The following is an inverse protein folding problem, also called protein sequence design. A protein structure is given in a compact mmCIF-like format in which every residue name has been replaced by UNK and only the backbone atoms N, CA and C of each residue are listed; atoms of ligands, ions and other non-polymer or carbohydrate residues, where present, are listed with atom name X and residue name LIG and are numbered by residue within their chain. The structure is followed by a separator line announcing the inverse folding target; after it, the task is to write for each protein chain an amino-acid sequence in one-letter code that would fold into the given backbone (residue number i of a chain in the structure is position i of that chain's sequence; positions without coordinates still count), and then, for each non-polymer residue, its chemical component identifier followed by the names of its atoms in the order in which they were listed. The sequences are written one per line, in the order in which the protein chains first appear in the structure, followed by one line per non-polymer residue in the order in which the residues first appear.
data_IF_848987137159
#
_entry.id   IF_848987137159
#
_cell.length_a   1.000
_cell.length_b   1.000
_cell.length_c   1.000
_cell.angle_alpha   90.00
_cell.angle_beta   90.00
_cell.angle_gamma   90.00
#
_symmetry.space_group_name_H-M   'P 1'
#
loop_
_entity.id
_entity.type
_entity.pdbx_description
1 polymer ?
#
# COMPACT_ATOMS: atom_id res chain seq x y z
N UNK A 1 8.61 3.66 -7.81
CA UNK A 1 9.16 2.85 -8.94
C UNK A 1 8.32 3.68 -10.37
N UNK A 2 8.32 3.64 -11.77
CA UNK A 2 7.58 3.92 -13.14
C UNK A 2 6.99 2.89 -13.35
N UNK A 3 6.16 2.20 -12.65
CA UNK A 3 4.93 1.46 -13.09
C UNK A 3 5.30 -0.15 -12.91
N UNK A 4 4.29 -0.99 -12.91
CA UNK A 4 4.31 -2.30 -12.63
C UNK A 4 4.24 -3.39 -13.82
N UNK A 5 4.51 -4.60 -14.39
CA UNK A 5 4.62 -5.23 -15.06
C UNK A 5 3.05 -6.23 -14.58
N UNK A 6 1.75 -5.97 -15.73
CA UNK A 6 0.78 -6.46 -15.19
C UNK A 6 -0.29 -6.22 -13.83
N UNK A 7 -0.21 -4.47 -13.77
CA UNK A 7 -0.30 -4.54 -11.91
C UNK A 7 -1.90 -4.50 -12.17
N UNK A 8 -2.73 -4.60 -10.58
CA UNK A 8 -3.85 -4.41 -10.06
C UNK A 8 -4.85 -4.11 -11.43
N UNK A 9 -6.10 -4.85 -11.48
CA UNK A 9 -7.11 -4.33 -12.41
C UNK A 9 -7.73 -3.34 -12.16
N UNK A 10 -7.85 -2.55 -10.80
CA UNK A 10 -8.64 -1.28 -10.50
C UNK A 10 -7.61 -0.56 -10.50
N UNK A 11 -5.89 -0.58 -10.24
CA UNK A 11 -5.04 0.38 -10.61
C UNK A 11 -4.88 0.68 -11.54
N UNK A 12 -4.89 2.66 -11.94
CA UNK A 12 -4.57 3.29 -12.97
C UNK A 12 -3.18 3.23 -13.49
N UNK A 13 -2.13 3.07 -12.48
CA UNK A 13 -0.62 2.51 -12.91
C UNK A 13 -0.12 0.92 -13.42
N UNK A 14 -1.44 0.09 -12.90
CA UNK A 14 -0.98 -0.51 -13.42
C UNK A 14 -1.57 -0.98 -15.34
N UNK A 15 -2.36 -0.14 -15.80
CA UNK A 15 -2.36 -0.37 -17.08
C UNK A 15 -1.22 0.54 -18.39
N UNK A 16 -0.47 1.16 -17.20
CA UNK A 16 0.41 1.80 -18.00
C UNK A 16 1.71 1.32 -18.42
N UNK A 17 1.63 -0.21 -17.61
CA UNK A 17 3.08 -1.18 -18.24
C UNK A 17 4.18 -0.42 -17.73
N UNK A 18 4.97 -1.48 -16.98
CA UNK A 18 6.54 -1.13 -16.48
C UNK A 18 7.26 -0.54 -17.76
N UNK A 19 7.81 0.88 -16.90
CA UNK A 19 9.14 1.13 -18.20
C UNK A 19 10.49 0.76 -17.70
N UNK A 20 10.85 1.17 -15.98
CA UNK A 20 11.90 1.05 -15.46
C UNK A 20 11.57 1.26 -14.24
N UNK A 21 12.31 0.38 -13.54
CA UNK A 21 12.83 0.61 -11.90
C UNK A 21 12.95 2.12 -11.57
N UNK A 22 13.13 2.78 -10.39
CA UNK A 22 13.50 3.65 -10.00
C UNK A 22 15.12 3.13 -9.08
N UNK A 23 15.94 4.58 -9.28
CA UNK A 23 17.38 4.48 -8.46
C UNK A 23 17.12 4.25 -6.98
N UNK A 24 18.06 3.85 -5.73
CA UNK A 24 18.21 4.81 -4.51
C UNK A 24 17.84 5.93 -4.11
N UNK A 25 18.54 6.75 -5.65
CA UNK A 25 18.32 8.36 -5.56
C UNK A 25 17.20 8.88 -5.63
N UNK A 26 16.70 8.30 -6.44
CA UNK A 26 15.36 8.41 -7.08
C UNK A 26 14.33 8.53 -6.48
N UNK A 27 14.55 7.58 -5.46
CA UNK A 27 13.17 7.28 -4.70
C UNK A 27 13.79 7.90 -3.20
N UNK A 28 14.81 8.64 -2.71
CA UNK A 28 15.16 9.54 -1.83
C UNK A 28 15.12 10.97 -2.17
N UNK A 29 15.42 11.16 -3.64
CA UNK A 29 14.80 12.60 -3.81
C UNK A 29 13.35 12.99 -3.25
N UNK A 30 12.50 12.02 -3.72
CA UNK A 30 11.13 12.61 -3.82
C UNK A 30 10.84 12.72 -1.81
N UNK A 31 11.52 12.33 -0.86
CA UNK A 31 11.58 12.61 -0.01
C UNK A 31 12.06 13.59 0.45
N UNK A 32 13.44 13.84 0.13
CA UNK A 32 13.71 15.43 0.12
C UNK A 32 13.21 16.73 -0.43
N UNK A 33 12.69 16.26 -1.32
CA UNK A 33 11.38 17.88 -2.37
C UNK A 33 10.59 17.76 -1.59
N UNK A 34 9.86 16.73 -0.45
CA UNK A 34 8.42 16.48 0.25
C UNK A 34 9.03 17.53 1.34
N UNK A 35 10.12 17.30 2.25
CA UNK A 35 10.65 17.75 3.06
C UNK A 35 11.16 19.14 2.71
N UNK A 36 11.92 19.39 1.68
CA UNK A 36 12.01 21.01 1.25
C UNK A 36 10.71 21.98 1.14
N UNK A 37 9.89 21.28 0.89
CA UNK A 37 8.70 22.09 0.32
C UNK A 37 7.86 22.10 1.39
N UNK A 38 7.78 21.38 2.15
CA UNK A 38 6.93 21.48 3.78
C UNK A 38 7.89 22.53 4.41
N UNK A 39 9.43 22.63 4.55
CA UNK A 39 9.95 23.74 5.24
C UNK A 39 9.39 25.11 4.76
N UNK A 40 9.53 25.07 3.22
CA UNK A 40 9.26 26.77 2.40
C UNK A 40 8.02 26.89 2.69
N UNK A 41 7.17 26.20 3.11
CA UNK A 41 5.53 26.24 3.27
C UNK A 41 5.54 27.04 4.34
N UNK A 42 5.75 26.87 5.98
CA UNK A 42 6.31 26.99 6.84
C UNK A 42 6.91 28.24 7.21
N UNK A 43 8.03 28.55 6.47
CA UNK A 43 8.66 29.69 6.65
C UNK A 43 7.51 31.40 5.99
N UNK A 44 6.62 30.65 5.31
CA UNK A 44 5.95 31.64 4.25
C UNK A 44 4.59 32.21 4.98
N UNK A 45 4.74 32.63 5.93
CA UNK A 45 3.11 33.41 6.90
C UNK A 45 2.66 33.98 6.39
N UNK A 46 1.46 33.16 5.71
CA UNK A 46 0.03 33.96 5.43
C UNK A 46 -0.97 33.24 5.58
N UNK A 47 -1.78 33.45 6.33
CA UNK A 47 -2.93 32.69 7.09
C UNK A 47 -3.14 31.29 6.66
N UNK A 48 -2.28 30.68 5.84
CA UNK A 48 -3.28 29.30 5.41
C UNK A 48 -2.18 28.02 6.35
N UNK A 49 -2.88 27.36 7.07
CA UNK A 49 -2.75 25.94 7.46
C UNK A 49 -1.44 25.14 7.03
N UNK A 50 -0.47 25.25 7.93
CA UNK A 50 1.12 25.12 7.51
C UNK A 50 1.04 23.41 7.02
N UNK A 51 1.82 22.53 6.09
CA UNK A 51 1.77 21.66 5.93
C UNK A 51 2.44 20.96 7.22
N UNK A 52 2.07 20.22 7.73
CA UNK A 52 2.85 19.22 8.75
C UNK A 52 3.90 18.82 8.55
N UNK A 53 5.11 18.33 9.31
CA UNK A 53 5.70 17.92 9.18
C UNK A 53 5.80 16.23 8.91
N UNK A 54 6.30 15.73 7.88
CA UNK A 54 6.78 14.46 7.79
C UNK A 54 7.04 13.64 8.46
N UNK A 55 6.15 13.03 8.75
CA UNK A 55 6.15 11.73 9.93
C UNK A 55 6.34 10.45 9.57
N UNK A 56 5.78 9.92 8.40
CA UNK A 56 5.62 8.89 7.99
C UNK A 56 5.86 8.39 6.32
N UNK A 57 6.04 7.44 6.19
CA UNK A 57 6.32 7.37 4.96
C UNK A 57 5.68 5.93 4.28
N UNK A 58 5.27 6.08 3.45
CA UNK A 58 4.66 4.70 2.59
C UNK A 58 4.96 4.62 1.36
N UNK A 59 5.54 3.40 0.50
CA UNK A 59 5.68 2.56 -0.34
C UNK A 59 4.53 1.95 -0.79
N UNK A 60 3.69 2.77 -1.12
CA UNK A 60 2.25 2.74 -2.02
C UNK A 60 1.86 3.57 -3.09
N UNK A 61 3.32 4.49 -3.92
CA UNK A 61 3.30 5.23 -4.79
C UNK A 61 2.93 4.45 -6.12
N UNK A 62 3.59 4.60 -7.14
CA UNK A 62 3.82 3.84 -8.48
C UNK A 62 4.48 2.34 -7.95
N UNK A 63 4.46 1.59 -8.90
CA UNK A 63 4.83 0.31 -8.98
C UNK A 63 5.15 -0.66 -7.50
N UNK A 64 5.50 -1.99 -7.85
CA UNK A 64 5.68 -3.06 -7.04
C UNK A 64 7.15 -3.04 -6.00
N UNK A 65 7.16 -2.92 -5.06
CA UNK A 65 8.36 -2.86 -4.54
C UNK A 65 8.99 -3.72 -4.15
N UNK A 66 8.86 -4.81 -4.46
CA UNK A 66 9.66 -6.34 -4.78
C UNK A 66 10.25 -6.66 -5.91
N UNK A 67 10.09 -5.87 -6.68
CA UNK A 67 10.12 -5.87 -8.20
C UNK A 67 12.05 -5.10 -8.37
N UNK A 68 11.52 -4.57 -7.26
CA UNK A 68 12.98 -3.06 -7.16
C UNK A 68 13.20 -3.15 -5.74
N UNK A 69 13.55 -4.39 -5.33
CA UNK A 69 14.17 -4.64 -3.70
C UNK A 69 15.32 -4.02 -3.30
N UNK A 70 16.26 -4.20 -4.16
CA UNK A 70 17.40 -3.84 -3.99
C UNK A 70 17.24 -2.12 -3.38
N UNK A 71 17.02 -1.30 -4.32
CA UNK A 71 16.89 -0.32 -4.41
C UNK A 71 16.08 0.42 -3.38
N UNK A 72 15.21 -0.30 -3.22
CA UNK A 72 14.17 -0.29 -2.14
C UNK A 72 14.63 0.01 -0.91
N UNK A 73 15.11 -1.08 -0.56
CA UNK A 73 16.05 -1.51 1.25
C UNK A 73 16.97 -0.89 1.27
N UNK A 74 17.77 -0.39 0.28
CA UNK A 74 18.56 0.68 0.57
C UNK A 74 18.24 1.65 0.74
N UNK A 75 17.13 2.56 -0.08
CA UNK A 75 16.57 4.05 0.38
C UNK A 75 15.78 3.85 1.65
N UNK A 76 15.49 3.03 1.96
CA UNK A 76 14.63 2.40 3.44
C UNK A 76 16.17 2.93 4.65
N UNK A 77 17.08 2.41 3.97
CA UNK A 77 17.98 2.09 4.96
C UNK A 77 18.76 3.49 5.46
N UNK A 78 18.69 4.44 4.42
CA UNK A 78 19.19 5.44 4.82
C UNK A 78 17.71 6.63 5.15
N UNK A 79 16.60 6.13 5.18
CA UNK A 79 15.51 6.99 5.36
C UNK A 79 15.41 6.72 6.97
N UNK A 80 16.14 5.64 7.56
CA UNK A 80 16.15 5.29 9.05
C UNK A 80 17.27 5.73 9.28
N UNK A 81 18.54 6.03 8.89
CA UNK A 81 19.45 6.08 9.57
C UNK A 81 19.89 7.54 10.25
N UNK A 82 20.13 7.56 11.50
CA UNK A 82 20.44 8.14 12.81
C UNK A 82 21.16 9.55 12.25
N UNK A 83 22.07 9.84 11.19
CA UNK A 83 22.95 10.49 10.80
C UNK A 83 22.08 11.17 9.56
N UNK A 84 20.97 10.93 8.81
CA UNK A 84 20.81 11.29 7.74
C UNK A 84 19.34 11.88 7.87
N UNK A 85 18.59 11.18 7.58
CA UNK A 85 16.78 11.74 7.72
C UNK A 85 15.71 11.16 9.00
N UNK A 86 16.71 10.14 9.52
CA UNK A 86 16.43 9.85 11.24
C UNK A 86 15.00 9.44 11.65
N UNK A 87 14.30 8.67 10.28
CA UNK A 87 13.11 8.10 10.57
C UNK A 87 13.02 7.08 11.61
N UNK A 88 11.88 6.50 12.16
CA UNK A 88 11.97 5.53 12.74
C UNK A 88 11.59 4.56 12.10
N UNK A 89 12.14 2.61 11.90
CA UNK A 89 11.51 2.00 11.51
C UNK A 89 10.32 1.75 11.56
N UNK A 90 9.27 1.65 12.37
CA UNK A 90 7.77 1.92 12.60
C UNK A 90 7.08 3.40 11.83
N UNK A 91 7.94 4.09 11.24
CA UNK A 91 7.20 5.37 10.64
C UNK A 91 7.43 5.02 9.03
N UNK A 92 8.10 3.96 8.72
CA UNK A 92 7.93 3.98 7.05
C UNK A 92 7.52 2.76 7.64
N UNK A 93 6.48 2.56 5.86
CA UNK A 93 5.72 0.92 5.58
C UNK A 93 5.94 0.88 4.44
N UNK A 94 6.42 -0.35 3.92
CA UNK A 94 6.57 -0.96 3.16
C UNK A 94 5.50 -1.96 2.70
N UNK A 95 4.68 -1.39 0.85
CA UNK A 95 3.41 -2.75 0.64
C UNK A 95 3.98 -3.51 -0.13
N UNK A 96 3.59 -4.69 -0.33
CA UNK A 96 3.67 -5.31 -1.65
C UNK A 96 2.46 -6.03 -2.16
N UNK A 97 1.99 -6.11 -2.94
CA UNK A 97 1.10 -7.03 -3.91
C UNK A 97 1.01 -8.64 -3.54
N UNK A 98 2.35 -9.03 -3.36
CA UNK A 98 2.90 -10.12 -2.86
C UNK A 98 3.06 -11.07 -4.40
N UNK A 99 3.48 -10.87 -5.31
CA UNK A 99 3.94 -11.76 -6.63
C UNK A 99 4.03 -13.10 -6.40
N UNK A 100 4.93 -13.71 -5.07
CA UNK A 100 5.59 -14.56 -4.78
C UNK A 100 5.28 -14.97 -3.39
N UNK A 101 5.74 -16.39 -2.54
CA UNK A 101 6.02 -16.43 -1.61
C UNK A 101 7.50 -15.74 -1.10
N UNK A 102 7.98 -16.32 -2.03
CA UNK A 102 9.84 -15.88 -2.02
C UNK A 102 9.67 -14.10 -1.73
N UNK A 103 8.62 -13.09 -2.85
CA UNK A 103 9.05 -11.75 -2.26
C UNK A 103 8.54 -10.98 -1.02
N UNK A 104 7.62 -11.88 -0.32
CA UNK A 104 7.71 -11.70 0.91
C UNK A 104 8.76 -11.95 1.64
N UNK A 105 9.29 -13.60 1.64
CA UNK A 105 10.72 -13.55 2.06
C UNK A 105 12.16 -13.03 2.23
N UNK A 106 12.21 -12.46 1.33
CA UNK A 106 12.80 -11.23 0.96
C UNK A 106 12.62 -10.23 1.95
N UNK A 107 11.85 -9.72 2.61
CA UNK A 107 11.33 -8.50 3.13
C UNK A 107 11.61 -8.57 4.81
N UNK A 108 11.92 -9.84 5.39
CA UNK A 108 12.92 -10.33 6.60
C UNK A 108 13.65 -9.30 6.94
N UNK A 109 14.49 -8.52 6.82
CA UNK A 109 15.37 -7.68 6.59
C UNK A 109 15.21 -6.04 6.77
N UNK A 110 14.54 -5.77 5.61
CA UNK A 110 13.99 -4.55 5.17
C UNK A 110 13.35 -4.03 6.74
N UNK A 111 14.20 -2.76 6.56
CA UNK A 111 13.81 -1.66 8.29
C UNK A 111 12.32 -0.72 8.19
N UNK A 112 11.29 -1.49 7.72
CA UNK A 112 9.93 -0.89 7.80
C UNK A 112 8.79 -1.59 8.13
N UNK A 113 7.51 -1.44 8.65
CA UNK A 113 6.61 -1.72 9.02
C UNK A 113 6.10 -2.89 7.53
N UNK A 114 5.35 -3.72 7.64
CA UNK A 114 4.69 -4.50 6.26
C UNK A 114 3.45 -3.81 6.24
N UNK A 115 2.94 -4.40 4.50
CA UNK A 115 1.77 -3.98 4.37
C UNK A 115 1.92 -5.18 3.15
N UNK A 116 0.47 -5.99 3.34
CA UNK A 116 0.38 -6.98 2.12
C UNK A 116 -0.96 -6.29 1.11
N UNK A 117 -0.76 -5.46 0.75
CA UNK A 117 -1.96 -5.39 -0.95
C UNK A 117 -2.65 -6.98 -1.00
N UNK A 118 -3.50 -6.89 -0.31
CA UNK A 118 -4.22 -8.59 -0.32
C UNK A 118 -5.51 -8.42 -1.18
N UNK A 119 -6.49 -7.34 -1.27
CA UNK A 119 -7.47 -6.79 -1.58
C UNK A 119 -8.49 -7.83 -1.70
N UNK A 120 -8.34 -9.02 -1.48
CA UNK A 120 -9.48 -10.53 -1.49
C UNK A 120 -8.75 -11.79 -0.66
N UNK A 121 -9.76 -12.49 0.34
CA UNK A 121 -8.80 -12.88 0.95
C UNK A 121 -9.46 -14.68 0.33
N UNK A 122 -10.26 -14.53 -0.93
CA UNK A 122 -10.47 -15.69 -1.70
C UNK A 122 -9.55 -15.48 -2.56
N UNK A 123 -9.08 -16.36 -3.37
CA UNK A 123 -8.30 -16.91 -4.60
C UNK A 123 -9.25 -16.54 -5.95
N UNK A 124 -10.01 -16.58 -5.98
CA UNK A 124 -10.76 -16.93 -7.12
C UNK A 124 -11.39 -14.76 -7.12
N UNK A 125 -11.43 -14.23 -6.41
CA UNK A 125 -11.52 -12.96 -6.90
C UNK A 125 -10.43 -12.14 -6.14
N UNK A 126 -9.27 -12.92 -5.45
CA UNK A 126 -7.92 -12.40 -5.55
C UNK A 126 -7.14 -12.25 -7.04
N UNK A 127 -7.86 -13.35 -7.64
CA UNK A 127 -6.97 -13.46 -8.85
C UNK A 127 -7.42 -12.38 -10.44
N UNK A 128 -8.76 -12.33 -10.17
CA UNK A 128 -9.44 -11.20 -10.98
C UNK A 128 -9.15 -9.58 -10.50
N UNK A 129 -8.59 -9.44 -9.11
CA UNK A 129 -8.30 -8.18 -8.93
C UNK A 129 -6.62 -7.96 -9.47
N UNK A 130 -5.84 -8.72 -8.62
CA UNK A 130 -4.70 -9.12 -8.97
C UNK A 130 -4.22 -10.00 -10.13
N UNK A 131 -3.82 -9.76 -11.09
CA UNK A 131 -3.84 -10.97 -12.37
C UNK A 131 -2.48 -11.07 -12.26
N UNK A 132 -1.84 -10.76 -11.56
CA UNK A 132 -0.14 -11.62 -11.05
C UNK A 132 -0.14 -12.69 -10.09
N UNK A 133 -1.65 -12.44 -9.39
CA UNK A 133 -1.70 -14.04 -8.40
C UNK A 133 -1.81 -14.92 -8.77
N UNK A 134 -0.77 -15.82 -8.90
CA UNK A 134 -0.23 -16.97 -9.36
C UNK A 134 -0.06 -18.12 -8.18
N UNK A 135 -0.03 -17.28 -6.94
CA UNK A 135 -0.07 -18.16 -5.35
C UNK A 135 -1.07 -17.97 -5.13
N UNK A 136 -1.79 -18.92 -3.65
CA UNK A 136 -2.65 -19.16 -2.95
C UNK A 136 -2.62 -18.26 -2.01
N UNK A 137 -3.59 -17.55 -1.34
CA UNK A 137 -3.86 -16.78 0.21
C UNK A 137 -2.94 -17.46 0.90
N UNK A 138 -3.35 -18.38 0.85
CA UNK A 138 -3.03 -19.41 1.57
C UNK A 138 -1.04 -19.65 2.18
N UNK A 139 -0.80 -19.75 0.51
CA UNK A 139 0.66 -19.52 0.28
C UNK A 139 1.31 -18.15 1.21
N UNK A 140 0.87 -17.50 -0.22
CA UNK A 140 1.36 -15.57 1.02
C UNK A 140 1.25 -15.64 2.35
N UNK A 141 0.18 -16.10 2.87
CA UNK A 141 -0.11 -16.07 3.99
C UNK A 141 0.95 -16.45 4.85
N UNK A 142 1.48 -18.00 5.08
CA UNK A 142 2.13 -18.54 5.47
C UNK A 142 3.86 -17.52 4.85
N UNK A 143 3.98 -17.90 4.08
CA UNK A 143 5.60 -16.75 3.85
C UNK A 143 5.21 -15.29 4.36
N UNK A 144 4.20 -14.79 5.00
CA UNK A 144 4.03 -13.43 5.44
C UNK A 144 4.17 -14.30 6.97
N UNK A 145 3.71 -15.10 7.81
CA UNK A 145 3.84 -15.32 8.91
C UNK A 145 5.09 -15.98 8.79
N UNK A 146 5.67 -16.36 8.30
CA UNK A 146 7.42 -17.00 8.69
C UNK A 146 8.59 -15.61 8.62
N UNK A 147 7.95 -14.05 7.78
CA UNK A 147 8.95 -13.03 7.53
C UNK A 147 8.63 -12.48 9.07
N UNK A 148 7.11 -12.21 9.77
CA UNK A 148 7.13 -11.39 10.66
C UNK A 148 7.84 -12.46 12.04
N UNK A 149 7.42 -13.65 11.90
CA UNK A 149 8.69 -14.16 13.40
C UNK A 149 9.75 -13.94 13.22
N UNK A 150 10.35 -13.87 11.82
CA UNK A 150 11.73 -13.60 11.48
C UNK A 150 12.09 -11.57 12.12
N UNK A 151 11.34 -11.07 11.97
CA UNK A 151 11.56 -9.95 12.22
C UNK A 151 11.72 -9.49 13.92
N UNK A 152 12.33 -8.14 14.24
CA UNK A 152 12.32 -7.81 15.98
C UNK A 152 10.60 -7.34 16.05
N UNK A 153 10.57 -7.84 17.33
CA UNK A 153 8.61 -7.23 17.66
C UNK A 153 8.30 -5.95 17.51
N UNK A 154 9.46 -4.78 17.19
CA UNK A 154 8.31 -3.73 16.98
C UNK A 154 8.02 -3.62 15.69
N UNK A 155 8.56 -4.33 14.71
CA UNK A 155 8.51 -4.38 12.93
C UNK A 155 6.96 -5.30 12.45
N UNK A 156 6.74 -6.62 13.69
CA UNK A 156 5.49 -7.25 13.52
C UNK A 156 4.65 -6.76 12.95
N UNK A 157 3.97 -5.69 13.51
CA UNK A 157 3.10 -5.00 13.11
C UNK A 157 2.87 -5.35 11.66
N UNK A 158 1.55 -5.21 11.14
CA UNK A 158 1.39 -5.82 9.85
C UNK A 158 -0.24 -5.07 9.64
N UNK A 159 -0.42 -4.76 8.35
CA UNK A 159 -1.39 -4.29 7.61
C UNK A 159 -1.98 -4.71 6.86
N UNK A 160 -3.38 -4.78 6.42
CA UNK A 160 -3.89 -5.79 5.16
C UNK A 160 -4.43 -4.28 4.86
N UNK A 161 -4.38 -4.49 3.46
CA UNK A 161 -4.48 -3.32 2.48
C UNK A 161 -5.92 -3.85 1.51
N UNK A 162 -7.36 -3.47 1.55
CA UNK A 162 -8.30 -3.84 1.29
C UNK A 162 -8.92 -2.51 0.19
N UNK A 163 -8.33 -2.66 -1.14
CA UNK A 163 -9.77 -1.95 -1.97
C UNK A 163 -10.78 -2.67 -2.49
N UNK A 164 -12.17 -1.93 -1.80
CA UNK A 164 -13.13 -2.59 -1.90
C UNK A 164 -13.70 -1.86 -2.99
N UNK A 165 -14.89 -2.76 -3.72
CA UNK A 165 -15.36 -2.69 -4.79
C UNK A 165 -16.57 -3.24 -5.09
N UNK A 166 -17.65 -1.91 -5.36
CA UNK A 166 -18.57 -2.21 -5.45
C UNK A 166 -19.01 -4.08 -5.76
N UNK A 167 -20.06 -4.20 -5.30
CA UNK A 167 -20.49 -5.97 -5.68
C UNK A 167 -19.00 -7.01 -6.05
N UNK A 168 -18.04 -6.57 -5.83
CA UNK A 168 -16.82 -7.49 -5.86
C UNK A 168 -16.36 -8.05 -4.97
N UNK A 169 -15.96 -7.67 -3.72
CA UNK A 169 -15.11 -8.41 -2.56
C UNK A 169 -15.43 -7.39 -1.33
N UNK A 170 -17.19 -6.57 -1.17
CA UNK A 170 -17.49 -5.86 -0.27
C UNK A 170 -18.68 -6.50 0.27
N UNK A 171 -18.74 -7.57 0.47
CA UNK A 171 -19.56 -8.61 1.15
C UNK A 171 -19.51 -9.00 1.94
N UNK A 172 -20.56 -9.44 3.39
CA UNK A 172 -19.98 -9.65 4.82
C UNK A 172 -19.39 -10.87 4.34
N UNK A 173 -19.97 -11.91 3.56
CA UNK A 173 -18.50 -13.11 3.42
C UNK A 173 -17.10 -13.01 3.12
N UNK A 174 -16.87 -11.90 2.57
CA UNK A 174 -15.78 -11.41 1.91
C UNK A 174 -14.97 -10.70 3.43
N UNK A 175 -15.65 -10.23 4.07
CA UNK A 175 -15.50 -10.23 5.73
C UNK A 175 -14.78 -11.02 6.51
N UNK A 176 -15.83 -11.77 6.66
CA UNK A 176 -15.28 -13.19 7.07
C UNK A 176 -14.37 -13.88 6.69
N UNK A 177 -13.87 -13.79 5.62
CA UNK A 177 -12.58 -15.09 5.36
C UNK A 177 -11.65 -14.00 5.57
N UNK A 178 -11.87 -12.26 5.54
CA UNK A 178 -10.70 -11.34 6.12
C UNK A 178 -10.03 -11.62 7.37
N UNK A 179 -11.34 -11.42 8.14
CA UNK A 179 -11.43 -11.94 9.46
C UNK A 179 -10.57 -13.07 9.72
N UNK A 180 -10.59 -14.22 8.63
CA UNK A 180 -10.06 -15.20 9.63
C UNK A 180 -8.34 -15.63 8.71
N UNK A 181 -8.01 -14.87 7.70
CA UNK A 181 -6.80 -14.59 7.77
C UNK A 181 -6.23 -13.46 8.30
N UNK A 182 -6.70 -12.39 8.77
CA UNK A 182 -6.19 -12.11 10.30
C UNK A 182 -6.07 -12.26 11.38
N UNK A 183 -7.11 -13.41 11.68
CA UNK A 183 -7.04 -14.22 12.92
C UNK A 183 -5.70 -15.11 12.57
N UNK A 184 -5.52 -15.86 11.65
CA UNK A 184 -4.85 -16.96 11.64
C UNK A 184 -3.51 -16.33 11.43
N UNK A 185 -3.00 -15.02 11.02
CA UNK A 185 -1.56 -14.28 11.24
C UNK A 185 -1.29 -14.20 12.67
N UNK A 186 -2.36 -13.08 13.43
CA UNK A 186 -2.46 -12.81 14.66
C UNK A 186 -1.86 -14.42 16.17
N UNK A 187 -2.68 -15.31 15.46
CA UNK A 187 -2.50 -16.18 16.18
C UNK A 187 -1.24 -17.07 16.66
N UNK A 188 -1.03 -17.12 14.97
CA UNK A 188 -0.27 -17.87 14.35
C UNK A 188 1.90 -16.98 14.73
N UNK A 189 1.72 -15.77 14.68
CA UNK A 189 2.89 -15.05 15.22
C UNK A 189 3.19 -15.08 17.01
N UNK A 190 2.35 -14.94 17.41
CA UNK A 190 2.20 -15.28 18.83
C UNK A 190 3.31 -14.00 19.50
N UNK A 191 2.77 -12.62 19.13
CA UNK A 191 3.61 -11.84 19.84
C UNK A 191 1.99 -10.71 20.36
N UNK A 192 2.02 -10.84 21.79
CA UNK A 192 0.88 -9.95 22.07
C UNK A 192 0.65 -8.38 22.32
N UNK A 193 2.01 -7.85 21.95
CA UNK A 193 1.92 -6.72 21.12
C UNK A 193 1.51 -6.37 19.84
N UNK A 194 2.14 -7.48 19.42
CA UNK A 194 1.60 -7.06 17.47
C UNK A 194 0.05 -6.65 17.20
N UNK A 195 0.23 -5.19 16.49
CA UNK A 195 -0.90 -4.83 16.07
C UNK A 195 -0.85 -5.28 14.34
N UNK A 196 -1.83 -6.19 14.03
CA UNK A 196 -2.55 -6.18 12.83
C UNK A 196 -4.03 -5.11 12.55
N UNK A 197 -3.87 -4.56 11.30
CA UNK A 197 -4.79 -3.56 11.07
C UNK A 197 -5.16 -4.05 9.34
N UNK A 198 -6.90 -4.02 9.70
CA UNK A 198 -7.17 -4.30 8.05
C UNK A 198 -7.53 -2.62 7.44
N UNK A 199 -6.69 -2.33 6.92
CA UNK A 199 -7.20 -1.15 5.99
C UNK A 199 -7.89 -1.21 4.96
N UNK A 200 -9.33 -0.91 4.93
CA UNK A 200 -10.45 -0.37 4.30
C UNK A 200 -9.96 0.99 3.29
N UNK A 201 -9.94 0.66 2.16
CA UNK A 201 -10.17 1.21 1.16
C UNK A 201 -11.23 1.72 0.00
N UNK A 202 -12.15 1.97 0.42
CA UNK A 202 -13.14 2.01 -0.55
C UNK A 202 -13.22 3.03 -2.35
N UNK A 203 -13.12 2.02 -3.14
CA UNK A 203 -12.37 2.22 -4.65
C UNK A 203 -13.02 3.62 -4.97
N UNK A 204 -12.09 4.26 -5.28
CA UNK A 204 -12.86 5.96 -6.27
C UNK A 204 -12.85 5.60 -7.57
N UNK A 205 -13.73 6.31 -8.38
CA UNK A 205 -13.14 6.06 -9.79
C UNK A 205 -12.24 6.59 -10.33
N UNK A 206 -11.39 5.94 -10.91
CA UNK A 206 -10.13 6.42 -11.74
C UNK A 206 -10.09 6.80 -13.07
N UNK A 207 -11.27 6.82 -13.99
CA UNK A 207 -11.30 6.85 -14.94
C UNK A 207 -10.25 6.21 -16.30
N UNK A 208 -10.22 6.05 -17.22
CA UNK A 208 -9.76 5.38 -18.33
C UNK A 208 -10.51 4.16 -18.07
N UNK A 209 -11.68 3.48 -18.10
CA UNK A 209 -12.68 2.41 -18.71
C UNK A 209 -12.63 1.94 -17.38
N UNK A 210 -11.82 1.49 -16.43
CA UNK A 210 -12.27 0.92 -15.64
C UNK A 210 -13.32 0.29 -15.09
N UNK A 211 -14.24 -1.03 -15.16
CA UNK A 211 -15.40 -1.27 -15.04
C UNK A 211 -15.96 -1.48 -13.43
N UNK A 212 -15.01 -0.89 -12.38
CA UNK A 212 -15.71 -1.24 -10.93
C UNK A 212 -15.83 0.31 -10.78
N UNK A 213 -17.29 -0.08 -9.41
CA UNK A 213 -17.69 1.38 -8.78
C UNK A 213 -17.35 1.02 -7.42
N UNK A 214 -17.25 2.46 -7.04
CA UNK A 214 -17.45 2.70 -5.13
C UNK A 214 -18.41 2.04 -4.75
N UNK A 215 -17.93 1.55 -3.49
CA UNK A 215 -19.27 0.56 -2.93
C UNK A 215 -20.06 1.78 -2.21
N UNK A 216 -21.20 1.19 -1.70
CA UNK A 216 -22.20 2.25 -0.69
C UNK A 216 -21.20 2.41 0.50
N UNK A 217 -21.46 3.27 1.21
CA UNK A 217 -21.31 3.24 2.53
C UNK A 217 -21.29 2.53 3.55
N UNK A 218 -23.06 1.77 3.45
CA UNK A 218 -23.77 0.83 3.95
C UNK A 218 -22.72 -0.37 4.21
N UNK A 219 -22.26 -0.86 2.90
CA UNK A 219 -21.80 -1.72 1.97
C UNK A 219 -19.98 -1.53 3.06
N UNK A 220 -19.69 -0.59 3.15
CA UNK A 220 -17.93 -0.29 3.39
C UNK A 220 -18.37 -0.68 5.29
N UNK A 221 -19.02 -0.31 5.65
CA UNK A 221 -19.16 -0.23 7.29
C UNK A 221 -20.12 -1.19 7.72
N UNK A 222 -20.28 -2.29 6.56
CA UNK A 222 -21.08 -3.65 7.25
C UNK A 222 -19.91 -4.88 7.36
N UNK A 223 -18.73 -4.21 6.47
CA UNK A 223 -17.75 -5.10 5.86
C UNK A 223 -16.79 -4.61 7.29
N UNK A 224 -16.67 -3.47 7.88
CA UNK A 224 -16.33 -3.19 8.63
C UNK A 224 -16.54 -3.48 10.30
N UNK A 225 -17.90 -3.74 10.37
CA UNK A 225 -18.92 -4.07 11.40
C UNK A 225 -18.55 -5.53 11.62
N UNK A 226 -18.27 -6.64 10.80
CA UNK A 226 -17.58 -8.09 10.54
C UNK A 226 -16.48 -8.04 11.35
N UNK A 227 -15.74 -7.14 10.80
CA UNK A 227 -14.36 -7.14 11.30
C UNK A 227 -14.27 -7.21 12.74
N UNK A 228 -15.02 -6.20 12.88
CA UNK A 228 -14.97 -5.69 14.46
C UNK A 228 -15.47 -6.81 15.37
N UNK A 229 -16.68 -7.73 15.28
CA UNK A 229 -17.16 -8.50 15.85
C UNK A 229 -16.46 -9.68 16.04
N UNK A 230 -15.27 -10.17 14.73
CA UNK A 230 -14.30 -11.00 15.17
C UNK A 230 -12.56 -10.25 15.91
N UNK A 231 -12.95 -9.42 16.05
CA UNK A 231 -12.03 -8.92 17.21
C UNK A 231 -11.01 -8.10 16.43
N UNK A 232 -11.12 -8.08 14.79
CA UNK A 232 -10.15 -7.32 14.14
C UNK A 232 -10.34 -5.79 14.01
N UNK A 233 -9.35 -5.13 14.18
CA UNK A 233 -9.16 -4.08 14.07
C UNK A 233 -9.32 -3.21 12.64
N UNK A 234 -9.99 -2.42 12.29
CA UNK A 234 -10.19 -2.80 10.63
C UNK A 234 -10.74 -0.86 10.86
N UNK A 235 -9.99 0.28 9.81
CA UNK A 235 -9.95 1.43 9.86
C UNK A 235 -10.30 1.48 8.41
N UNK A 236 -11.18 2.06 7.93
CA UNK A 236 -11.83 2.83 6.73
C UNK A 236 -10.61 4.15 6.51
N UNK A 237 -10.37 4.19 5.03
CA UNK A 237 -9.72 5.38 4.92
C UNK A 237 -10.57 6.41 4.09
N UNK A 238 -10.85 7.35 5.11
CA UNK A 238 -11.36 8.59 3.96
C UNK A 238 -10.19 9.01 2.99
N UNK A 239 -10.91 9.41 1.74
CA UNK A 239 -10.31 9.52 0.86
C UNK A 239 -9.86 11.08 0.24
N UNK A 240 -8.32 11.28 0.71
CA UNK A 240 -7.76 12.35 0.35
C UNK A 240 -7.66 12.86 -0.51
N UNK A 241 -7.93 13.95 -1.55
CA UNK A 241 -7.33 13.91 -2.80
C UNK A 241 -8.33 14.05 -3.67
N UNK A 242 -9.31 13.33 -4.04
CA UNK A 242 -10.38 13.26 -5.39
C UNK A 242 -10.17 14.02 -6.13
N UNK A 243 -10.03 15.44 -5.91
CA UNK A 243 -10.32 16.68 -6.64
C UNK A 243 -8.91 17.07 -7.33
N UNK A 244 -7.82 16.22 -7.14
CA UNK A 244 -6.27 16.26 -7.82
C UNK A 244 -6.01 15.19 -8.43
N UNK A 245 -6.69 14.01 -8.64
CA UNK A 245 -5.74 12.41 -8.99
C UNK A 245 -4.79 12.15 -7.90
N UNK A 246 -4.92 12.10 -7.17
CA UNK A 246 -3.35 12.35 -6.25
C UNK A 246 -3.97 10.95 -4.87
N UNK A 247 -5.37 10.57 -5.15
CA UNK A 247 -5.13 9.29 -4.35
C UNK A 247 -5.00 7.82 -5.12
N UNK A 248 -4.64 7.17 -4.04
CA UNK A 248 -4.28 5.41 -3.82
C UNK A 248 -4.62 4.91 -5.51
N UNK A 249 -3.71 4.55 -5.77
CA UNK A 249 -3.97 4.40 -7.69
C UNK A 249 -4.68 5.00 -8.86
N UNK A 250 -4.55 6.43 -8.13
CA UNK A 250 -4.63 7.84 -9.24
C UNK A 250 -3.65 7.96 -10.13
N UNK A 251 -2.31 8.12 -9.03
CA UNK A 251 -1.08 8.26 -10.13
C UNK A 251 -0.44 7.50 -11.60
N UNK A 252 -1.42 8.34 -12.26
CA UNK A 252 -1.15 8.56 -13.66
C UNK A 252 -0.56 9.51 -14.15
N UNK A 253 0.60 9.40 -14.84
CA UNK A 253 1.27 10.86 -15.34
C UNK A 253 0.00 11.33 -16.19
N UNK A 254 -0.42 12.55 -16.20
CA UNK A 254 -0.84 13.43 -17.54
C UNK A 254 0.35 13.42 -18.34
N UNK A 255 -0.07 12.74 -19.92
CA UNK A 255 0.51 12.88 -20.89
C UNK A 255 1.13 14.69 -20.89
N UNK A 256 2.51 13.98 -21.29
CA UNK A 256 2.94 15.36 -21.96
C UNK A 256 2.14 15.89 -23.20
N UNK A 257 1.81 17.31 -23.08
CA UNK A 257 1.25 17.73 -24.25
C UNK A 257 2.61 17.71 -25.66
N UNK A 258 2.79 17.01 -26.47
CA UNK A 258 2.96 16.98 -27.18
C UNK A 258 3.66 18.75 -27.72
N UNK A 259 4.42 19.05 -27.58
CA UNK A 259 4.82 20.59 -28.24
C UNK A 259 4.85 20.31 -29.88
N UNK A 260 3.61 20.62 -30.35
CA UNK A 260 3.75 20.93 -32.03
C UNK A 260 5.17 21.57 -32.32
N UNK A 261 5.95 21.10 -32.75
CA UNK A 261 6.74 22.01 -33.47
C UNK A 261 6.09 22.81 -34.68
N UNK A 262 5.81 23.41 -34.83
CA UNK A 262 5.68 24.44 -35.93
C UNK A 262 6.60 24.50 -36.54
N UNK A 263 7.05 23.56 -37.61
CA UNK A 263 8.20 24.07 -38.58
C UNK A 263 7.63 25.58 -39.29
#
# INVERSE_FOLDING_TARGET
MYNMYKGCTFCATGKMGLKRSLTTNEILAQVFYAKKITRLFSSSSSNQKLPPDISNIVFMGMGEPTDNLSAVTRAISILTDETLFSFARQQITLSTVAPSPQSFLRLKEVPAVLAWSIHAANDVKRRQLVPTATYSVQELKEALIEVLKGRCKNLQNVMLEVALLNHVNDSPEDALEMANVAQDIIKAVDNPTMKLMVNLIPYNDTGGGIKYTKPSKERVLQYQEVLWKRGIYAHVRETRGDDESAACGQLATRKRKEREVLL
#
